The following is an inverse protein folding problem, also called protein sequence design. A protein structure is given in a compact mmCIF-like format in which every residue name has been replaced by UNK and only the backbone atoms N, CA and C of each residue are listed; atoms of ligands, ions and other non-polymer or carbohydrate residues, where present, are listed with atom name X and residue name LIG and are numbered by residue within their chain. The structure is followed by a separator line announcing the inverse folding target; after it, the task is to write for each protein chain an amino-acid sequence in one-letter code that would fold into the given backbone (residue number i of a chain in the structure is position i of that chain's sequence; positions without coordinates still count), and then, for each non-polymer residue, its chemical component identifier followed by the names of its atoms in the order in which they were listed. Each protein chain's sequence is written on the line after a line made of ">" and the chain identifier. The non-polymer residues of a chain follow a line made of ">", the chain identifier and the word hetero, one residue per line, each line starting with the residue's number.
data_IF_993483354938
#
_entry.id   IF_993483354938
#
_cell.length_a   1.000
_cell.length_b   1.000
_cell.length_c   1.000
_cell.angle_alpha   90.00
_cell.angle_beta   90.00
_cell.angle_gamma   90.00
#
_symmetry.space_group_name_H-M   'P 1'
#
loop_
_entity.id
_entity.type
_entity.pdbx_description
1 polymer ?
#
# COMPACT_ATOMS: atom_id res chain seq x y z
N UNK A 1 -35.70 -16.25 2.44
CA UNK A 1 -37.12 -15.88 3.23
C UNK A 1 -36.89 -15.83 4.42
N UNK A 2 -37.36 -14.55 5.34
CA UNK A 2 -37.18 -14.80 7.01
C UNK A 2 -38.01 -13.69 7.22
N UNK A 3 -38.65 -13.69 8.22
CA UNK A 3 -39.90 -12.54 9.35
C UNK A 3 -39.28 -12.02 10.48
N UNK A 4 -40.22 -10.69 10.25
CA UNK A 4 -39.21 -10.00 11.10
C UNK A 4 -40.78 -10.08 12.91
N UNK A 5 -39.76 -9.80 13.85
CA UNK A 5 -40.65 -9.26 15.26
C UNK A 5 -40.30 -7.48 15.72
N UNK A 6 -41.74 -6.63 15.97
CA UNK A 6 -41.28 -5.40 16.56
C UNK A 6 -40.62 -5.21 17.80
N UNK A 7 -40.17 -4.19 17.07
CA UNK A 7 -39.56 -3.05 18.13
C UNK A 7 -39.30 -3.66 19.76
N UNK A 8 -38.05 -3.18 20.28
CA UNK A 8 -37.46 -2.54 21.51
C UNK A 8 -36.63 -1.37 21.34
N UNK A 9 -37.26 -0.36 22.07
CA UNK A 9 -36.06 0.85 21.90
C UNK A 9 -34.99 1.13 21.42
N UNK A 10 -34.04 1.49 20.96
CA UNK A 10 -32.90 2.03 20.67
C UNK A 10 -32.17 2.54 21.78
N UNK A 11 -30.94 1.80 22.63
CA UNK A 11 -30.04 2.59 23.79
C UNK A 11 -29.19 3.52 22.33
N UNK A 12 -28.44 4.63 22.97
CA UNK A 12 -27.34 5.07 22.23
C UNK A 12 -26.71 4.48 21.83
N UNK A 13 -26.03 3.59 21.02
CA UNK A 13 -25.40 2.87 20.43
C UNK A 13 -23.27 2.91 20.73
N UNK A 14 -22.69 2.24 21.28
CA UNK A 14 -21.74 1.95 21.58
C UNK A 14 -20.72 2.27 20.78
N UNK A 15 -20.73 3.07 19.76
CA UNK A 15 -19.96 3.07 18.64
C UNK A 15 -19.28 4.49 18.48
N UNK A 16 -18.94 5.57 19.18
CA UNK A 16 -17.82 6.27 19.73
C UNK A 16 -16.67 6.08 19.86
N UNK A 17 -16.54 4.70 20.46
CA UNK A 17 -15.59 4.48 21.60
C UNK A 17 -14.76 3.53 21.00
N UNK A 18 -15.39 2.85 19.62
CA UNK A 18 -14.75 2.04 18.84
C UNK A 18 -14.15 2.87 17.18
N UNK A 19 -15.18 3.72 17.16
CA UNK A 19 -14.24 4.84 16.12
C UNK A 19 -12.63 5.60 16.79
N UNK A 20 -13.06 6.35 18.07
CA UNK A 20 -11.98 6.72 18.73
C UNK A 20 -11.08 5.27 19.20
N UNK A 21 -10.84 4.59 19.37
CA UNK A 21 -9.87 3.55 19.93
C UNK A 21 -9.80 2.74 18.09
N UNK A 22 -10.00 3.31 17.00
CA UNK A 22 -8.94 3.02 16.07
C UNK A 22 -8.28 4.25 15.24
N UNK A 23 -8.78 5.55 16.11
CA UNK A 23 -8.33 6.64 15.37
C UNK A 23 -6.66 6.62 16.67
N UNK A 24 -6.74 5.72 17.53
CA UNK A 24 -5.39 5.69 18.47
C UNK A 24 -4.63 4.92 17.97
N UNK A 25 -4.74 3.84 16.97
CA UNK A 25 -3.23 3.27 16.55
C UNK A 25 -2.85 3.69 15.66
N UNK A 26 -1.38 5.03 16.14
CA UNK A 26 -0.26 5.33 15.48
C UNK A 26 -0.86 5.23 13.83
N UNK A 27 -0.97 5.75 13.16
CA UNK A 27 -0.58 6.15 11.73
C UNK A 27 0.46 6.08 11.45
N UNK A 28 1.69 6.50 12.30
CA UNK A 28 2.98 6.37 11.97
C UNK A 28 3.38 4.92 11.89
N UNK A 29 3.89 4.26 10.41
CA UNK A 29 4.28 2.72 10.13
C UNK A 29 5.61 2.97 9.41
N UNK A 30 6.37 3.50 9.48
CA UNK A 30 7.78 3.37 9.33
C UNK A 30 7.90 2.02 8.11
N UNK A 31 7.73 2.28 6.84
CA UNK A 31 8.24 0.74 5.62
C UNK A 31 9.81 0.55 6.15
N UNK A 32 9.85 -0.93 6.04
CA UNK A 32 11.18 -1.69 5.65
C UNK A 32 11.73 -1.49 4.25
N UNK A 33 13.14 -1.35 4.66
CA UNK A 33 13.89 -1.26 3.36
C UNK A 33 13.71 -2.36 2.17
N UNK A 34 13.49 -3.43 3.22
CA UNK A 34 13.97 -4.88 2.43
C UNK A 34 11.76 -4.68 1.69
N UNK A 35 11.36 -4.18 2.04
CA UNK A 35 9.95 -4.43 1.78
C UNK A 35 9.63 -3.30 0.43
N UNK A 36 10.21 -2.61 0.45
CA UNK A 36 10.45 -1.67 -0.39
C UNK A 36 11.21 -1.89 -1.53
N UNK A 37 12.33 -2.27 -1.63
CA UNK A 37 13.65 -2.99 -2.18
C UNK A 37 13.09 -3.89 -3.34
N UNK A 38 12.60 -5.00 -2.49
CA UNK A 38 11.55 -6.20 -3.45
C UNK A 38 10.15 -5.68 -4.22
N UNK A 39 9.58 -4.98 -3.72
CA UNK A 39 8.57 -4.17 -4.54
C UNK A 39 8.65 -3.58 -5.87
N UNK A 40 9.99 -2.55 -5.59
CA UNK A 40 10.28 -1.82 -6.89
C UNK A 40 10.84 -2.51 -7.80
N UNK A 41 12.14 -3.82 -7.12
CA UNK A 41 12.94 -4.86 -8.18
C UNK A 41 11.68 -5.51 -8.91
N UNK A 42 10.59 -5.84 -8.41
CA UNK A 42 9.67 -6.89 -9.28
C UNK A 42 9.00 -5.85 -10.46
N UNK A 43 8.88 -4.65 -10.44
CA UNK A 43 8.78 -3.22 -11.46
C UNK A 43 10.15 -3.56 -12.47
N UNK A 44 11.09 -3.07 -11.90
CA UNK A 44 12.21 -2.80 -12.63
C UNK A 44 12.71 -4.37 -13.48
N UNK A 45 12.39 -5.95 -13.39
CA UNK A 45 12.81 -7.08 -13.73
C UNK A 45 11.22 -6.92 -15.07
N UNK A 46 10.32 -6.46 -15.47
CA UNK A 46 9.41 -6.40 -15.70
C UNK A 46 9.72 -5.45 -16.61
N UNK A 47 9.90 -3.77 -16.31
CA UNK A 47 10.23 -2.83 -17.25
C UNK A 47 11.36 -2.15 -16.23
N UNK A 48 12.87 -2.25 -17.19
CA UNK A 48 13.99 -1.42 -16.64
C UNK A 48 13.88 0.02 -16.51
N UNK A 49 13.33 0.39 -17.62
CA UNK A 49 13.34 1.83 -17.94
C UNK A 49 12.22 2.53 -16.79
N UNK A 50 11.24 1.98 -15.92
CA UNK A 50 9.78 2.43 -15.65
C UNK A 50 10.34 4.05 -14.66
N UNK A 51 11.33 3.92 -14.22
CA UNK A 51 11.93 5.57 -13.77
C UNK A 51 12.41 5.94 -14.17
N UNK A 52 13.23 5.94 -15.77
CA UNK A 52 14.16 6.82 -16.75
C UNK A 52 13.34 8.20 -16.94
N UNK A 53 14.37 8.66 -16.91
CA UNK A 53 13.49 10.13 -17.05
C UNK A 53 12.31 10.71 -16.67
N UNK A 54 11.52 10.14 -15.35
CA UNK A 54 10.61 10.47 -14.44
C UNK A 54 10.70 11.22 -13.23
N UNK A 55 9.56 11.93 -13.29
CA UNK A 55 9.45 12.89 -11.92
C UNK A 55 8.99 11.76 -10.96
N UNK A 56 9.64 11.38 -10.07
CA UNK A 56 8.76 10.52 -8.67
C UNK A 56 8.14 11.50 -7.93
N UNK A 57 7.20 11.46 -7.18
CA UNK A 57 6.44 11.84 -6.09
C UNK A 57 6.52 10.70 -4.69
N UNK A 58 7.25 11.11 -3.55
CA UNK A 58 6.98 10.20 -2.13
C UNK A 58 6.44 10.86 -1.47
N UNK A 59 5.33 10.86 -0.82
CA UNK A 59 4.34 11.52 -0.14
C UNK A 59 4.62 10.96 1.33
N UNK A 60 5.01 11.88 1.76
CA UNK A 60 5.53 10.82 3.42
C UNK A 60 4.84 12.15 4.59
N UNK A 61 5.22 11.46 6.25
CA UNK A 61 5.11 12.31 7.17
C UNK A 61 6.37 12.84 7.66
N UNK A 62 7.27 11.98 7.03
CA UNK A 62 8.80 12.43 7.10
C UNK A 62 9.89 12.18 6.44
N UNK A 63 9.85 13.09 5.43
CA UNK A 63 11.22 12.51 4.43
C UNK A 63 12.84 11.94 4.93
N UNK A 64 13.08 12.83 6.36
CA UNK A 64 14.37 12.53 6.37
C UNK A 64 14.43 10.86 6.90
N UNK A 65 13.10 10.49 7.83
CA UNK A 65 12.97 9.46 8.15
C UNK A 65 12.81 8.07 7.07
N UNK A 66 11.79 8.78 6.35
CA UNK A 66 11.61 7.72 5.39
C UNK A 66 12.17 6.98 4.27
N UNK A 67 12.10 5.33 4.87
CA UNK A 67 12.54 4.84 3.44
C UNK A 67 12.38 4.87 1.98
N UNK A 68 11.13 5.51 1.78
CA UNK A 68 10.83 5.55 0.91
C UNK A 68 12.35 6.86 0.03
N UNK A 69 12.35 7.74 0.87
CA UNK A 69 12.98 8.94 0.59
C UNK A 69 14.34 8.38 -0.13
N UNK A 70 15.15 7.93 1.19
CA UNK A 70 16.29 7.05 1.44
C UNK A 70 16.69 5.88 -0.22
N UNK A 71 15.65 5.18 0.28
CA UNK A 71 16.04 4.01 -1.19
C UNK A 71 15.90 4.81 -2.62
N UNK A 72 14.77 6.00 -2.67
CA UNK A 72 14.89 6.36 -4.72
C UNK A 72 16.21 7.62 -4.34
N UNK A 73 16.29 8.20 -3.46
CA UNK A 73 17.90 9.00 -3.17
C UNK A 73 19.20 8.42 -3.24
N UNK A 74 18.97 7.46 -2.73
CA UNK A 74 20.58 6.10 -2.86
C UNK A 74 20.56 6.19 -4.05
N UNK A 75 19.24 5.47 -5.18
CA UNK A 75 19.29 5.03 -6.29
C UNK A 75 18.63 5.73 -7.17
N UNK A 76 19.10 7.68 -7.46
CA UNK A 76 18.72 8.42 -7.88
C UNK A 76 19.18 8.55 -9.36
N UNK A 77 20.42 8.02 -9.49
CA UNK A 77 21.33 7.98 -10.58
C UNK A 77 21.03 6.73 -11.10
N UNK A 78 21.11 5.41 -10.48
CA UNK A 78 20.69 4.28 -10.91
C UNK A 78 19.42 4.14 -11.73
N UNK A 79 18.40 4.35 -11.17
CA UNK A 79 16.98 4.03 -11.92
C UNK A 79 17.04 5.15 -12.66
N UNK A 80 17.93 6.45 -13.13
CA UNK A 80 17.73 7.66 -14.10
C UNK A 80 16.82 8.33 -13.94
N UNK A 81 16.42 8.58 -12.63
CA UNK A 81 15.67 9.60 -12.43
C UNK A 81 15.64 10.83 -12.22
N UNK A 82 14.48 11.70 -12.73
CA UNK A 82 14.47 13.53 -13.31
C UNK A 82 14.61 14.39 -12.67
N UNK A 83 13.62 13.90 -11.25
CA UNK A 83 13.52 14.72 -10.30
C UNK A 83 12.94 14.12 -9.51
N UNK A 84 13.18 13.92 -8.43
CA UNK A 84 12.56 13.53 -6.88
C UNK A 84 11.91 13.95 -5.97
N UNK A 85 10.70 14.10 -5.18
CA UNK A 85 9.88 14.82 -4.77
C UNK A 85 9.80 14.12 -3.31
N UNK A 86 9.84 14.51 -2.36
CA UNK A 86 9.35 13.77 -1.06
C UNK A 86 8.47 15.37 -0.17
N UNK A 87 7.24 15.12 0.01
CA UNK A 87 6.48 15.81 0.95
C UNK A 87 6.12 15.31 2.55
N UNK A 88 6.02 16.38 3.11
CA UNK A 88 6.32 16.21 4.73
C UNK A 88 4.86 16.74 4.92
N UNK A 89 3.63 16.19 6.17
CA UNK A 89 2.86 16.53 7.00
C UNK A 89 3.71 17.59 8.03
N UNK A 90 3.18 18.67 8.27
CA UNK A 90 3.40 19.90 9.55
C UNK A 90 3.01 18.96 10.70
N UNK A 91 3.79 18.83 12.11
CA UNK A 91 4.07 17.69 12.97
C UNK A 91 2.76 18.01 14.03
N UNK A 92 2.06 19.58 13.64
CA UNK A 92 0.87 19.80 14.42
C UNK A 92 -0.02 19.63 13.68
N UNK A 93 -0.11 19.36 12.69
CA UNK A 93 -1.26 18.86 11.47
C UNK A 93 -1.55 17.04 11.95
N UNK A 94 -0.49 16.35 12.19
CA UNK A 94 0.05 14.96 12.09
C UNK A 94 -1.01 14.37 13.72
N UNK A 95 -2.01 13.67 13.21
CA UNK A 95 -3.10 12.91 14.12
C UNK A 95 -2.09 12.29 15.53
N UNK A 96 -1.14 12.02 15.07
CA UNK A 96 0.16 11.56 16.42
C UNK A 96 0.75 11.86 17.06
N UNK A 97 0.39 13.54 16.96
CA UNK A 97 1.24 14.31 18.20
C UNK A 97 2.50 14.21 18.47
N UNK A 98 3.52 13.42 17.53
CA UNK A 98 4.53 13.28 18.26
C UNK A 98 5.31 14.52 18.52
N UNK A 99 6.63 14.27 19.27
CA UNK A 99 7.53 15.03 20.17
C UNK A 99 8.33 15.02 18.57
N UNK A 100 7.92 15.95 17.28
CA UNK A 100 9.36 16.48 16.37
C UNK A 100 10.36 16.60 17.02
N UNK A 101 11.44 15.77 16.31
CA UNK A 101 12.46 16.49 16.36
C UNK A 101 13.29 16.26 14.93
N UNK A 102 13.82 17.55 15.23
CA UNK A 102 14.09 18.27 13.58
C UNK A 102 15.68 17.07 14.05
N UNK A 103 16.23 17.10 12.53
CA UNK A 103 17.55 16.22 12.18
C UNK A 103 18.56 17.74 12.13
N UNK A 104 19.55 17.14 12.32
CA UNK A 104 20.73 18.20 12.55
C UNK A 104 20.94 18.65 10.73
N UNK A 105 20.28 17.96 9.33
CA UNK A 105 20.41 18.88 8.20
C UNK A 105 19.40 19.25 8.25
N UNK A 106 18.01 19.32 9.15
CA UNK A 106 16.98 20.32 9.23
C UNK A 106 17.44 21.77 10.12
N UNK A 107 18.15 21.55 11.29
CA UNK A 107 17.66 22.49 12.50
C UNK A 107 19.08 23.11 11.93
N UNK A 108 20.57 22.77 11.49
CA UNK A 108 21.62 23.80 10.75
C UNK A 108 21.42 24.39 9.65
N UNK A 109 20.35 24.38 8.89
CA UNK A 109 19.89 24.79 7.93
C UNK A 109 19.53 26.48 8.42
N UNK A 110 19.96 27.50 7.75
CA UNK A 110 19.35 29.24 8.06
C UNK A 110 18.29 29.27 7.71
N UNK A 111 17.62 28.41 6.98
CA UNK A 111 16.37 28.79 6.85
C UNK A 111 15.59 27.87 7.90
N UNK A 112 15.89 27.35 8.41
CA UNK A 112 15.10 26.42 9.61
C UNK A 112 14.14 27.67 10.76
N UNK A 113 12.95 27.73 10.92
CA UNK A 113 12.32 27.90 12.17
C UNK A 113 11.63 27.17 12.89
N UNK A 114 11.47 27.07 14.33
CA UNK A 114 11.05 26.76 15.21
C UNK A 114 9.62 26.75 15.21
N UNK A 115 9.45 27.83 14.74
CA UNK A 115 7.65 28.07 14.95
C UNK A 115 6.87 27.65 13.71
N UNK A 116 7.40 27.78 12.35
CA UNK A 116 7.33 27.41 11.12
C UNK A 116 7.16 25.37 10.74
N UNK A 117 8.25 25.37 11.49
CA UNK A 117 8.20 23.40 11.32
C UNK A 117 7.61 23.09 11.99
N UNK A 118 6.55 23.62 13.17
CA UNK A 118 5.17 22.84 13.17
C UNK A 118 4.07 23.31 12.25
N UNK A 119 3.88 23.89 11.72
CA UNK A 119 2.42 24.28 11.28
C UNK A 119 2.85 24.27 9.87
N UNK A 120 3.78 24.16 8.78
CA UNK A 120 3.91 23.68 7.57
C UNK A 120 4.76 22.86 7.46
N UNK A 121 3.92 22.31 5.90
CA UNK A 121 4.54 21.38 5.90
C UNK A 121 6.18 21.56 4.70
N UNK A 122 6.64 19.93 4.39
CA UNK A 122 7.84 20.91 3.20
C UNK A 122 7.86 20.11 2.66
N UNK A 123 9.04 20.52 1.56
CA UNK A 123 8.94 19.12 0.11
C UNK A 123 10.31 19.33 0.06
N UNK A 124 10.84 18.71 0.13
CA UNK A 124 12.37 18.25 -0.25
C UNK A 124 12.37 17.09 -1.83
N UNK A 125 13.40 18.17 -2.75
CA UNK A 125 13.57 18.21 -3.70
C UNK A 125 14.96 17.44 -4.52
N UNK A 126 15.15 16.29 -4.65
CA UNK A 126 16.47 16.21 -5.48
C UNK A 126 16.10 16.00 -7.07
N UNK A 127 17.50 16.38 -7.42
CA UNK A 127 17.45 16.67 -8.87
C UNK A 127 19.10 16.62 -9.36
N UNK A 128 19.51 16.14 -10.32
CA UNK A 128 20.61 15.37 -11.27
C UNK A 128 21.73 16.35 -10.80
N UNK A 129 21.30 17.42 -10.21
CA UNK A 129 22.74 18.49 -9.99
C UNK A 129 23.44 17.97 -8.75
N UNK A 130 24.53 17.84 -8.83
CA UNK A 130 25.64 17.46 -7.58
C UNK A 130 25.85 18.89 -7.16
N UNK A 131 25.46 19.13 -5.43
CA UNK A 131 25.54 20.28 -4.99
C UNK A 131 26.38 20.57 -3.91
N UNK A 132 27.01 19.18 -3.46
CA UNK A 132 28.31 18.99 -2.74
C UNK A 132 29.50 19.32 -3.07
N UNK A 133 29.31 18.50 -4.57
CA UNK A 133 30.71 18.22 -5.62
C UNK A 133 30.92 16.96 -5.06
N UNK A 134 30.57 16.22 -5.07
CA UNK A 134 31.36 14.87 -4.03
C UNK A 134 30.99 13.98 -5.43
N UNK A 135 30.54 14.36 -6.63
CA UNK A 135 30.53 13.95 -7.77
C UNK A 135 29.38 12.52 -7.63
N UNK A 136 28.39 12.38 -6.28
CA UNK A 136 27.03 11.68 -6.84
C UNK A 136 26.05 13.12 -6.55
N UNK A 137 25.30 11.95 -6.72
CA UNK A 137 23.56 12.98 -6.51
C UNK A 137 23.26 11.98 -5.79
N UNK A 138 22.86 11.93 -4.58
CA UNK A 138 22.11 11.21 -3.28
C UNK A 138 21.46 12.31 -2.31
N UNK A 139 20.72 11.62 -0.94
CA UNK A 139 20.32 11.94 -0.16
C UNK A 139 21.09 13.42 0.43
N UNK A 140 22.55 13.58 0.27
CA UNK A 140 22.98 14.84 0.64
C UNK A 140 23.02 16.44 -0.14
N UNK A 141 22.85 15.75 -1.17
CA UNK A 141 22.36 16.71 -2.21
C UNK A 141 20.19 17.36 -2.45
N UNK A 142 19.77 16.49 -1.18
CA UNK A 142 18.61 16.68 -1.03
C UNK A 142 18.55 18.51 -0.60
N UNK A 143 17.29 19.37 -1.62
CA UNK A 143 17.09 20.27 -1.62
C UNK A 143 15.64 20.63 -0.55
N UNK A 144 15.46 21.49 0.74
CA UNK A 144 14.14 21.70 1.56
C UNK A 144 13.68 23.07 1.10
N UNK A 145 12.42 22.71 1.10
CA UNK A 145 12.09 24.20 1.24
C UNK A 145 10.00 24.15 2.43
N UNK A 146 9.89 24.68 2.96
CA UNK A 146 8.47 25.39 3.64
C UNK A 146 7.34 25.04 2.81
N UNK A 147 6.34 24.48 2.66
CA UNK A 147 5.08 24.67 1.74
C UNK A 147 4.29 26.02 2.32
N UNK A 148 3.45 26.35 1.70
CA UNK A 148 2.34 27.34 2.34
C UNK A 148 1.87 26.55 3.49
N UNK A 149 1.10 25.84 3.16
CA UNK A 149 0.15 24.96 4.09
C UNK A 149 0.74 24.21 4.93
N UNK A 150 0.08 23.45 5.26
CA UNK A 150 0.12 22.04 6.36
C UNK A 150 1.18 21.15 6.06
N UNK A 151 1.26 20.91 4.52
CA UNK A 151 1.69 19.22 3.34
C UNK A 151 0.39 18.63 2.94
N UNK A 152 -0.74 18.89 3.81
CA UNK A 152 -1.44 17.57 3.71
C UNK A 152 -2.20 18.02 1.95
N UNK A 153 -2.25 16.17 1.43
CA UNK A 153 -1.98 15.91 -0.07
C UNK A 153 -3.30 16.42 -0.52
N UNK A 154 -4.78 16.38 -0.07
CA UNK A 154 -5.77 17.78 -0.76
C UNK A 154 -5.59 19.02 -0.81
N UNK A 155 -4.42 19.62 -0.68
CA UNK A 155 -4.04 21.14 -0.75
C UNK A 155 -3.79 21.58 -2.17
N UNK A 156 -3.77 22.32 -2.58
CA UNK A 156 -3.44 23.11 -3.89
C UNK A 156 -2.51 22.72 -4.21
N UNK A 157 -1.34 23.06 -3.71
CA UNK A 157 0.24 23.05 -3.26
C UNK A 157 0.54 21.66 -3.57
N UNK A 158 0.33 20.44 -2.70
CA UNK A 158 0.88 19.35 -2.62
C UNK A 158 0.38 18.53 -4.23
N UNK A 159 -1.08 18.98 -4.69
CA UNK A 159 -1.94 18.43 -5.67
C UNK A 159 -1.11 19.28 -6.98
N UNK A 160 -0.28 20.04 -6.83
CA UNK A 160 0.20 21.02 -8.26
C UNK A 160 1.92 20.10 -8.23
N UNK A 161 1.99 19.66 -6.87
CA UNK A 161 3.36 18.78 -6.83
C UNK A 161 2.91 17.31 -7.59
N UNK A 162 1.85 16.44 -6.93
CA UNK A 162 0.99 15.06 -7.94
C UNK A 162 1.05 15.33 -9.68
N UNK A 163 0.56 16.42 -10.26
CA UNK A 163 0.51 17.19 -10.87
C UNK A 163 1.74 16.90 -12.52
N UNK A 164 2.47 17.47 -11.58
CA UNK A 164 3.88 16.96 -12.33
C UNK A 164 4.83 15.92 -12.11
N UNK A 165 4.01 15.43 -10.92
CA UNK A 165 4.82 13.91 -11.48
C UNK A 165 3.91 12.82 -11.53
N UNK A 166 5.16 12.04 -12.56
CA UNK A 166 4.78 10.75 -13.53
C UNK A 166 4.65 9.61 -12.39
N UNK A 167 5.21 9.35 -11.52
CA UNK A 167 4.91 8.05 -10.75
C UNK A 167 4.86 8.57 -8.94
N UNK A 168 4.02 7.74 -8.40
CA UNK A 168 3.93 8.32 -6.74
C UNK A 168 3.69 6.83 -6.25
N UNK A 169 4.82 6.86 -4.76
CA UNK A 169 4.99 5.76 -4.81
C UNK A 169 5.55 6.10 -2.67
N UNK A 170 4.41 5.04 -2.06
CA UNK A 170 4.09 5.68 -0.37
C UNK A 170 3.69 4.55 0.29
N UNK A 171 3.93 4.72 1.57
CA UNK A 171 2.60 4.27 2.21
C UNK A 171 2.01 5.24 3.33
N UNK A 172 0.63 5.40 2.58
CA UNK A 172 -0.50 6.34 2.94
C UNK A 172 -0.85 6.09 4.66
N UNK A 173 -1.63 7.12 5.34
CA UNK A 173 -2.22 6.68 6.25
C UNK A 173 -3.71 5.70 6.28
N UNK A 174 -3.48 4.12 6.81
CA UNK A 174 -4.43 3.33 6.08
C UNK A 174 -5.82 3.99 6.79
N UNK A 175 -5.98 4.94 7.51
CA UNK A 175 -7.23 5.60 7.54
C UNK A 175 -7.73 6.34 6.44
N UNK A 176 -6.79 7.19 5.81
CA UNK A 176 -6.87 7.79 4.75
C UNK A 176 -6.72 7.32 3.30
N UNK A 177 -6.67 6.19 2.69
CA UNK A 177 -6.10 5.22 2.06
C UNK A 177 -7.33 5.72 0.88
N UNK A 178 -8.26 5.71 1.10
CA UNK A 178 -9.64 5.68 0.00
C UNK A 178 -9.63 6.97 -0.59
N UNK A 179 -9.60 7.86 0.71
CA UNK A 179 -9.62 9.55 0.05
C UNK A 179 -7.91 9.74 -1.21
N UNK A 180 -6.75 9.27 -0.08
CA UNK A 180 -5.50 9.41 -0.96
C UNK A 180 -5.62 8.48 -2.81
N UNK A 181 -6.53 7.08 -2.54
CA UNK A 181 -6.10 6.51 -4.22
C UNK A 181 -7.07 7.48 -4.70
N UNK A 182 -8.17 7.81 -4.38
CA UNK A 182 -9.03 8.58 -5.30
C UNK A 182 -8.30 9.64 -5.61
N UNK A 183 -7.49 10.60 -5.11
CA UNK A 183 -6.16 11.76 -5.58
C UNK A 183 -4.98 11.43 -6.22
N UNK A 184 -4.84 10.36 -6.20
CA UNK A 184 -4.13 9.57 -7.17
C UNK A 184 -4.60 9.18 -8.45
N UNK A 185 -5.61 9.18 -8.47
CA UNK A 185 -6.32 7.95 -9.67
C UNK A 185 -6.59 9.16 -10.01
N UNK A 186 -7.33 10.53 -9.63
CA UNK A 186 -7.60 12.12 -10.55
C UNK A 186 -6.53 12.37 -11.05
N UNK A 187 -5.65 12.13 -11.22
CA UNK A 187 -4.00 12.98 -11.96
C UNK A 187 -4.07 11.87 -12.96
N UNK A 188 -4.41 10.36 -13.06
CA UNK A 188 -4.18 9.81 -13.90
C UNK A 188 -2.24 9.61 -13.93
N UNK A 189 -1.93 8.87 -12.93
CA UNK A 189 -0.72 8.68 -12.36
C UNK A 189 -0.41 7.51 -12.31
N UNK A 190 1.10 7.18 -12.46
CA UNK A 190 1.44 5.70 -12.17
C UNK A 190 1.48 5.60 -10.91
N UNK A 191 1.69 4.62 -9.86
CA UNK A 191 1.18 4.64 -8.46
C UNK A 191 1.57 2.97 -8.19
N UNK A 192 2.47 3.20 -6.71
CA UNK A 192 2.01 1.52 -5.52
C UNK A 192 2.66 2.16 -4.30
N UNK A 193 1.11 2.09 -3.88
CA UNK A 193 1.22 2.29 -2.34
C UNK A 193 0.73 0.95 -1.30
N UNK A 194 1.01 1.14 -0.17
CA UNK A 194 0.62 0.25 1.29
C UNK A 194 -0.64 0.61 1.27
N UNK A 195 -1.40 -0.55 1.88
CA UNK A 195 -2.89 -0.38 2.37
C UNK A 195 -3.13 -1.58 2.80
N UNK A 196 -4.19 -1.61 3.88
CA UNK A 196 -4.98 -2.62 4.48
C UNK A 196 -5.76 -3.36 3.54
N UNK A 197 -5.06 -4.92 3.31
CA UNK A 197 -5.52 -5.59 2.45
C UNK A 197 -7.14 -5.79 1.89
N UNK A 198 -8.43 -5.55 3.41
CA UNK A 198 -9.60 -5.52 3.33
C UNK A 198 -10.28 -4.06 2.11
N UNK A 199 -9.66 -3.15 2.32
CA UNK A 199 -9.42 -2.20 1.37
C UNK A 199 -9.66 -2.75 -0.13
N UNK A 200 -9.50 -3.87 -0.74
CA UNK A 200 -9.96 -4.37 -1.83
C UNK A 200 -11.38 -4.69 -2.21
N UNK A 201 -11.67 -4.83 -1.45
CA UNK A 201 -13.22 -5.60 -1.07
C UNK A 201 -14.51 -4.34 -1.67
N UNK A 202 -13.44 -2.95 -1.14
CA UNK A 202 -14.60 -1.44 -0.75
C UNK A 202 -14.90 -1.23 -2.51
N UNK A 203 -15.76 -0.98 -2.98
CA UNK A 203 -16.71 -1.02 -3.85
C UNK A 203 -16.01 0.31 -5.10
N UNK A 204 -15.61 1.24 -4.35
CA UNK A 204 -14.96 1.90 -5.32
C UNK A 204 -13.15 1.54 -5.56
N UNK A 205 -12.38 0.85 -5.05
CA UNK A 205 -11.52 0.41 -5.30
C UNK A 205 -11.37 -0.85 -6.28
N UNK A 206 -12.40 -1.85 -5.90
CA UNK A 206 -12.98 -2.80 -6.45
C UNK A 206 -13.63 -2.64 -8.03
N UNK A 207 -13.79 -1.10 -8.34
CA UNK A 207 -14.19 -0.68 -9.60
C UNK A 207 -12.63 -0.53 -10.37
N UNK A 208 -11.63 -0.42 -10.05
CA UNK A 208 -10.70 0.36 -10.26
C UNK A 208 -9.84 -1.07 -10.70
N UNK A 209 -10.50 -2.34 -10.08
CA UNK A 209 -9.91 -3.54 -10.18
C UNK A 209 -10.37 -4.35 -11.25
N UNK A 210 -11.53 -3.70 -11.51
CA UNK A 210 -12.38 -4.72 -12.58
C UNK A 210 -12.66 -3.48 -13.72
N UNK A 211 -11.70 -2.70 -14.14
CA UNK A 211 -12.08 -1.93 -15.03
C UNK A 211 -10.19 -1.98 -15.14
N UNK A 212 -9.47 -2.84 -15.22
CA UNK A 212 -7.72 -3.06 -15.13
C UNK A 212 -7.15 -1.85 -14.63
N UNK A 213 -7.94 -0.67 -13.67
CA UNK A 213 -6.93 0.38 -13.45
C UNK A 213 -5.84 0.20 -11.87
N UNK A 214 -6.23 -0.84 -11.31
CA UNK A 214 -5.42 -0.85 -10.36
C UNK A 214 -5.57 -2.56 -10.03
N UNK A 215 -4.57 -3.19 -9.45
CA UNK A 215 -4.32 -4.73 -9.13
C UNK A 215 -3.32 -4.62 -7.68
N UNK A 216 -3.14 -5.81 -7.22
CA UNK A 216 -2.43 -6.45 -6.27
C UNK A 216 -1.14 -5.88 -6.72
N UNK A 217 0.26 -5.25 -6.01
CA UNK A 217 1.60 -5.58 -6.10
C UNK A 217 2.26 -6.57 -6.17
N UNK A 218 3.51 -6.87 -6.48
CA UNK A 218 4.16 -8.05 -6.65
C UNK A 218 4.31 -8.72 -5.35
N UNK A 219 4.49 -8.33 -4.48
CA UNK A 219 5.27 -8.83 -3.25
C UNK A 219 4.20 -8.41 -2.03
N UNK A 220 4.31 -9.00 -0.59
CA UNK A 220 3.08 -8.73 0.40
C UNK A 220 2.06 -9.78 0.16
N UNK A 221 1.72 -9.91 -0.63
CA UNK A 221 -0.01 -10.74 -1.17
C UNK A 221 0.37 -12.23 -0.01
N UNK A 222 0.75 -12.96 0.80
CA UNK A 222 0.77 -13.77 1.45
C UNK A 222 2.01 -14.07 2.24
N UNK A 223 2.83 -12.70 3.10
CA UNK A 223 3.72 -12.55 4.00
C UNK A 223 3.21 -11.20 4.91
N UNK A 224 3.49 -11.35 5.85
CA UNK A 224 3.71 -10.64 6.97
C UNK A 224 4.62 -9.21 6.79
N UNK A 225 4.04 -7.89 6.77
CA UNK A 225 4.76 -7.17 6.62
C UNK A 225 4.97 -6.36 7.98
N UNK A 226 6.09 -6.10 8.38
CA UNK A 226 7.00 -5.16 9.77
C UNK A 226 6.73 -3.63 9.72
N UNK A 227 6.57 -3.00 10.18
CA UNK A 227 6.28 -1.71 10.48
C UNK A 227 7.59 -0.96 11.72
N UNK A 228 8.32 0.01 11.74
CA UNK A 228 9.02 0.79 12.37
C UNK A 228 7.70 1.42 12.90
N UNK A 229 8.14 1.73 14.43
CA UNK A 229 6.97 2.86 14.82
C UNK A 229 7.82 3.49 16.32
N UNK A 230 7.28 5.03 16.30
CA UNK A 230 8.08 5.54 17.67
C UNK A 230 8.25 4.68 18.44
N UNK A 231 9.56 5.02 19.91
CA UNK A 231 9.81 3.76 20.69
C UNK A 231 8.89 4.10 21.62
N UNK A 232 7.95 3.38 22.02
CA UNK A 232 6.79 3.10 23.34
C UNK A 232 5.59 3.58 22.53
N UNK A 233 5.29 3.49 21.78
CA UNK A 233 3.44 2.87 21.10
C UNK A 233 3.29 2.28 21.45
N UNK A 234 2.16 1.95 21.81
CA UNK A 234 1.46 0.91 22.02
C UNK A 234 1.30 -0.49 21.04
N UNK A 235 1.96 -0.99 20.90
CA UNK A 235 2.25 -2.02 20.04
C UNK A 235 1.56 -3.56 20.72
N UNK A 236 1.03 -4.32 20.30
CA UNK A 236 0.31 -5.60 20.82
C UNK A 236 1.41 -6.48 21.23
N UNK A 237 1.34 -7.40 22.27
CA UNK A 237 2.34 -7.79 22.42
C UNK A 237 2.98 -9.24 21.10
N UNK A 238 1.50 -9.41 20.95
CA UNK A 238 1.40 -10.94 20.13
C UNK A 238 2.31 -10.41 18.34
N UNK A 239 1.85 -9.09 17.92
CA UNK A 239 2.94 -8.45 16.85
C UNK A 239 4.18 -8.11 17.19
N UNK A 240 4.69 -7.86 18.09
CA UNK A 240 6.16 -7.39 18.25
C UNK A 240 6.87 -8.47 18.63
N UNK A 241 6.54 -9.34 19.13
CA UNK A 241 7.14 -10.68 18.86
C UNK A 241 6.85 -11.76 17.89
N UNK A 242 6.08 -11.12 17.20
CA UNK A 242 6.05 -11.45 15.69
C UNK A 242 7.00 -10.93 14.85
N UNK A 243 7.20 -9.69 14.79
CA UNK A 243 8.31 -8.75 14.29
C UNK A 243 9.65 -8.71 14.57
N UNK A 244 9.75 -9.64 15.51
CA UNK A 244 11.25 -10.04 16.73
C UNK A 244 11.59 -11.39 15.98
N UNK A 245 10.58 -12.50 15.96
CA UNK A 245 10.40 -13.43 15.11
C UNK A 245 11.29 -13.42 13.82
N UNK A 246 10.75 -12.28 13.05
CA UNK A 246 10.82 -11.95 11.47
C UNK A 246 12.09 -11.18 11.53
N UNK A 247 12.91 -10.75 12.51
CA UNK A 247 14.04 -10.15 12.67
C UNK A 247 13.95 -9.08 12.67
N UNK A 248 13.27 -8.28 13.45
CA UNK A 248 12.82 -6.33 13.72
C UNK A 248 12.84 -6.93 15.01
N UNK A 249 13.54 -6.95 16.19
CA UNK A 249 13.65 -6.59 17.72
C UNK A 249 13.65 -5.43 17.83
N UNK A 250 13.01 -4.84 18.88
CA UNK A 250 12.93 -3.61 19.35
C UNK A 250 14.03 -3.10 19.79
N UNK A 251 14.46 -1.74 19.61
CA UNK A 251 16.39 -1.44 19.55
C UNK A 251 15.91 -0.13 20.45
N UNK A 252 16.71 1.05 20.97
CA UNK A 252 16.73 1.74 21.72
C UNK A 252 15.71 2.80 21.03
N UNK A 253 15.82 3.07 19.63
CA UNK A 253 15.45 4.07 18.91
C UNK A 253 14.12 3.59 18.46
N UNK A 254 13.77 3.12 18.43
CA UNK A 254 12.18 2.22 17.67
C UNK A 254 12.15 0.79 18.05
N UNK A 255 10.55 0.97 18.20
CA UNK A 255 9.53 -0.52 18.05
C UNK A 255 9.17 -0.73 17.16
N UNK A 256 8.94 -2.78 17.09
CA UNK A 256 8.14 -2.83 15.78
C UNK A 256 7.05 -3.42 15.75
N UNK A 257 5.92 -3.17 14.97
CA UNK A 257 5.21 -3.92 14.89
C UNK A 257 4.62 -5.03 13.58
N UNK A 258 3.89 -5.59 13.82
CA UNK A 258 3.92 -6.94 12.57
C UNK A 258 2.35 -6.36 12.06
N UNK A 259 1.82 -6.22 10.73
CA UNK A 259 0.56 -6.17 10.42
C UNK A 259 0.65 -7.34 8.74
N UNK A 260 0.00 -8.44 9.32
CA UNK A 260 -0.48 -9.41 8.56
C UNK A 260 -0.96 -9.24 7.07
N UNK A 261 -2.45 -8.03 7.05
CA UNK A 261 -3.54 -7.55 6.59
C UNK A 261 -2.57 -6.42 5.67
N UNK A 262 -1.44 -6.00 5.62
CA UNK A 262 -0.91 -5.03 4.90
C UNK A 262 -0.56 -5.67 3.54
N UNK A 263 -0.65 -4.98 2.34
CA UNK A 263 -0.44 -5.09 0.74
C UNK A 263 -0.24 -4.27 -0.19
N UNK A 264 0.33 -4.37 -0.83
CA UNK A 264 0.57 -3.20 -2.06
C UNK A 264 -0.43 -3.16 -2.85
N UNK A 265 -0.60 -2.08 -3.28
CA UNK A 265 -1.71 -1.78 -4.66
C UNK A 265 -1.26 -0.73 -5.40
N UNK A 266 -1.09 -1.14 -6.60
CA UNK A 266 -0.81 -0.66 -7.57
C UNK A 266 -1.12 -0.31 -9.05
N UNK A 267 -0.82 0.31 -10.09
CA UNK A 267 -1.17 0.38 -10.78
C UNK A 267 0.01 0.08 -12.28
N UNK A 268 1.02 -0.16 -11.65
CA UNK A 268 2.51 -0.28 -12.32
C UNK A 268 2.42 -1.80 -12.77
N UNK A 269 3.51 -2.26 -14.08
CA UNK A 269 3.10 -3.70 -14.24
C UNK A 269 4.31 -4.73 -13.53
N UNK A 270 4.31 -5.72 -13.13
CA UNK A 270 5.32 -6.39 -13.06
C UNK A 270 4.97 -8.43 -13.45
N UNK A 271 5.96 -9.03 -13.04
CA UNK A 271 5.89 -10.29 -14.26
C UNK A 271 4.78 -11.16 -13.22
N UNK A 272 4.49 -11.20 -11.88
CA UNK A 272 4.00 -12.20 -11.56
C UNK A 272 2.36 -11.95 -12.18
N UNK A 273 1.90 -10.43 -12.62
CA UNK A 273 0.63 -10.38 -12.73
C UNK A 273 0.49 -10.93 -14.50
N UNK A 274 1.17 -11.23 -14.70
CA UNK A 274 1.50 -11.70 -16.55
C UNK A 274 1.78 -13.35 -16.32
N UNK A 275 2.04 -13.78 -15.29
CA UNK A 275 2.15 -15.29 -14.91
C UNK A 275 0.89 -15.96 -15.06
N UNK A 276 0.48 -16.75 -15.99
CA UNK A 276 -0.55 -17.85 -16.22
C UNK A 276 -0.23 -18.35 -15.01
N UNK A 277 -2.23 -18.85 -14.78
CA UNK A 277 -2.01 -19.96 -13.39
C UNK A 277 -1.78 -21.21 -14.03
N UNK A 278 -1.10 -22.10 -13.65
CA UNK A 278 -1.89 -23.71 -14.15
C UNK A 278 -2.65 -24.45 -13.82
N UNK A 279 -3.50 -24.75 -14.55
CA UNK A 279 -5.03 -25.00 -13.83
C UNK A 279 -5.04 -26.67 -14.68
N UNK A 280 -5.95 -27.68 -13.81
CA UNK A 280 -6.58 -28.48 -14.15
C UNK A 280 -7.74 -28.59 -14.46
N UNK A 281 -8.31 -29.91 -15.53
CA UNK A 281 -9.22 -29.72 -16.43
C UNK A 281 -10.51 -29.84 -14.77
N UNK A 282 -11.25 -29.88 -14.56
CA UNK A 282 -12.82 -30.24 -13.36
C UNK A 282 -12.73 -31.84 -13.08
N UNK A 283 -12.71 -32.50 -14.29
CA UNK A 283 -12.37 -33.82 -13.88
C UNK A 283 -11.07 -34.33 -13.13
N UNK A 284 -9.97 -33.75 -13.31
CA UNK A 284 -9.12 -33.78 -12.26
C UNK A 284 -8.70 -32.88 -11.40
N UNK A 285 -9.24 -31.81 -11.04
CA UNK A 285 -9.64 -31.24 -9.66
C UNK A 285 -10.11 -32.40 -8.88
N UNK A 286 -11.76 -32.68 -9.41
CA UNK A 286 -12.00 -33.36 -8.86
C UNK A 286 -11.82 -34.95 -8.49
N UNK A 287 -10.42 -35.31 -9.07
CA UNK A 287 -9.74 -36.50 -8.79
C UNK A 287 -8.53 -36.03 -7.82
N UNK A 288 -7.86 -35.35 -7.95
CA UNK A 288 -6.69 -34.87 -7.34
C UNK A 288 -6.39 -33.69 -6.67
N UNK A 289 -7.19 -32.68 -6.71
CA UNK A 289 -7.37 -31.47 -5.73
C UNK A 289 -7.86 -31.94 -4.58
N UNK A 290 -7.14 -32.50 -3.38
CA UNK A 290 -7.67 -32.77 -2.20
C UNK A 290 -8.50 -31.85 -1.44
N UNK A 291 -8.13 -30.92 -1.30
CA UNK A 291 -8.77 -29.16 -0.96
C UNK A 291 -10.31 -29.31 -0.87
N UNK A 292 -10.41 -29.36 -2.50
CA UNK A 292 -11.81 -29.18 -3.04
C UNK A 292 -12.32 -30.44 -2.85
N UNK A 293 -11.96 -32.14 -3.14
CA UNK A 293 -12.60 -32.92 -2.67
C UNK A 293 -13.02 -33.05 -1.11
N UNK A 294 -12.05 -32.61 0.23
CA UNK A 294 -12.67 -32.47 1.22
C UNK A 294 -14.07 -31.98 1.31
N UNK A 295 -13.78 -30.33 0.66
CA UNK A 295 -14.73 -29.89 0.92
C UNK A 295 -16.13 -29.91 0.20
N UNK A 296 -16.11 -30.60 -1.16
CA UNK A 296 -17.42 -31.24 -1.39
C UNK A 296 -18.00 -32.30 -0.28
N UNK A 297 -17.78 -32.75 0.67
CA UNK A 297 -17.77 -33.73 1.78
C UNK A 297 -18.58 -34.81 0.94
N UNK A 298 -18.38 -35.82 0.02
CA UNK A 298 -18.36 -37.23 -0.62
C UNK A 298 -18.99 -36.37 -1.84
N UNK A 299 -19.77 -35.26 -2.20
CA UNK A 299 -20.31 -34.64 -3.60
C UNK A 299 -19.00 -35.09 -4.73
N UNK A 300 -19.50 -35.19 -5.95
CA UNK A 300 -19.12 -35.57 -7.12
C UNK A 300 -18.62 -34.27 -7.99
N UNK A 301 -19.45 -33.44 -7.70
CA UNK A 301 -19.29 -31.96 -8.69
C UNK A 301 -18.76 -31.57 -7.93
N UNK A 302 -19.09 -29.76 -8.65
CA UNK A 302 -18.33 -28.75 -8.24
C UNK A 302 -20.08 -28.05 -8.00
N UNK A 303 -20.35 -27.46 -6.71
CA UNK A 303 -21.58 -26.69 -6.18
C UNK A 303 -21.29 -25.53 -7.05
N UNK A 304 -23.02 -24.99 -7.10
CA UNK A 304 -23.35 -23.77 -7.96
C UNK A 304 -24.28 -23.17 -6.96
N UNK A 305 -24.47 -21.72 -7.57
CA UNK A 305 -25.23 -20.77 -6.79
C UNK A 305 -26.63 -21.16 -7.35
N UNK A 306 -27.33 -20.71 -6.33
CA UNK A 306 -28.85 -20.82 -6.27
C UNK A 306 -29.32 -20.23 -7.49
N UNK A 307 -28.78 -18.66 -7.35
CA UNK A 307 -29.59 -17.56 -8.03
C UNK A 307 -28.84 -16.86 -8.70
N UNK A 308 -27.56 -17.81 -9.18
CA UNK A 308 -26.74 -16.57 -10.28
C UNK A 308 -26.19 -18.35 -11.04
N UNK A 309 -26.01 -18.10 -12.47
CA UNK A 309 -25.65 -19.32 -13.32
C UNK A 309 -23.96 -19.56 -13.36
N UNK A 310 -23.47 -19.56 -12.17
CA UNK A 310 -21.94 -20.08 -11.80
C UNK A 310 -21.72 -20.88 -11.06
N UNK A 311 -20.50 -21.58 -11.12
CA UNK A 311 -19.92 -22.39 -9.85
C UNK A 311 -19.18 -21.92 -9.15
N UNK A 312 -19.38 -22.53 -8.05
CA UNK A 312 -18.58 -21.84 -6.69
C UNK A 312 -17.20 -22.71 -6.51
N UNK A 313 -15.83 -22.40 -6.73
CA UNK A 313 -14.85 -22.37 -6.80
C UNK A 313 -14.18 -21.95 -5.43
N UNK A 314 -13.64 -22.52 -4.47
CA UNK A 314 -13.94 -22.53 -2.95
C UNK A 314 -11.86 -21.69 -2.61
N UNK A 315 -11.16 -22.41 -3.78
CA UNK A 315 -10.02 -21.98 -3.85
C UNK A 315 -9.10 -21.84 -5.28
N UNK A 316 -8.30 -20.67 -5.37
CA UNK A 316 -7.65 -20.60 -6.37
C UNK A 316 -7.31 -21.78 -7.20
N UNK A 317 -6.43 -22.71 -6.79
CA UNK A 317 -6.01 -24.37 -7.28
C UNK A 317 -6.94 -25.39 -7.65
N UNK A 318 -8.17 -25.05 -7.57
CA UNK A 318 -9.15 -25.63 -7.95
C UNK A 318 -10.23 -24.89 -9.15
N UNK A 319 -9.33 -23.98 -10.05
CA UNK A 319 -9.95 -22.87 -10.98
C UNK A 319 -9.86 -24.39 -11.98
N UNK A 320 -10.87 -24.44 -12.51
CA UNK A 320 -10.98 -25.61 -14.04
C UNK A 320 -10.25 -24.64 -15.12
N UNK A 321 -9.69 -25.37 -15.87
CA UNK A 321 -9.09 -25.17 -17.24
C UNK A 321 -10.47 -25.22 -18.06
N UNK A 322 -11.26 -25.94 -18.11
CA UNK A 322 -12.04 -26.60 -19.25
C UNK A 322 -13.38 -26.19 -18.98
N UNK A 323 -13.70 -24.57 -18.15
CA UNK A 323 -15.04 -24.26 -17.39
C UNK A 323 -15.18 -23.14 -18.74
N UNK A 324 -16.03 -22.88 -19.36
CA UNK A 324 -16.59 -21.60 -19.98
C UNK A 324 -17.31 -20.56 -19.45
N UNK A 325 -17.77 -21.16 -17.98
CA UNK A 325 -19.21 -20.60 -16.82
C UNK A 325 -18.66 -19.36 -16.16
N UNK A 326 -18.93 -18.86 -15.68
CA UNK A 326 -18.90 -17.51 -14.68
C UNK A 326 -18.72 -18.45 -13.02
N UNK A 327 -17.25 -18.54 -13.44
CA UNK A 327 -16.62 -18.49 -11.52
C UNK A 327 -16.97 -17.94 -10.02
N UNK A 328 -17.10 -18.17 -8.82
CA UNK A 328 -17.36 -17.38 -7.47
C UNK A 328 -15.79 -18.33 -7.26
N UNK A 329 -14.66 -17.13 -7.17
CA UNK A 329 -13.47 -17.43 -6.52
C UNK A 329 -13.31 -16.58 -5.28
N UNK A 330 -12.13 -17.46 -4.80
CA UNK A 330 -11.99 -16.41 -3.48
C UNK A 330 -11.23 -14.94 -4.07
N UNK A 331 -11.81 -14.24 -2.73
CA UNK A 331 -11.12 -12.74 -2.97
C UNK A 331 -9.39 -12.37 -3.58
N UNK A 332 -8.65 -13.63 -2.80
CA UNK A 332 -7.57 -13.50 -2.50
C UNK A 332 -6.47 -13.85 -3.44
N UNK A 333 -7.50 -14.56 -4.48
CA UNK A 333 -7.40 -15.11 -5.77
C UNK A 333 -6.42 -13.45 -6.44
N UNK A 334 -6.92 -12.56 -6.24
CA UNK A 334 -6.67 -11.24 -6.84
C UNK A 334 -5.17 -10.76 -7.19
N UNK A 335 -4.63 -11.59 -5.61
CA UNK A 335 -3.46 -11.71 -6.01
C UNK A 335 -2.38 -12.46 -7.11
N UNK A 336 -3.03 -13.53 -7.56
CA UNK A 336 -2.30 -14.03 -8.69
C UNK A 336 -3.35 -13.96 -10.06
N UNK A 337 -4.27 -12.83 -10.46
CA UNK A 337 -4.70 -12.24 -11.21
C UNK A 337 -4.24 -11.94 -12.45
N UNK A 338 -4.31 -12.62 -13.51
CA UNK A 338 -3.19 -12.44 -14.79
C UNK A 338 -4.85 -12.04 -16.12
N UNK A 339 -5.04 -10.62 -16.72
CA UNK A 339 -5.30 -9.93 -17.28
C UNK A 339 -5.49 -10.80 -18.77
N UNK A 340 -4.54 -11.73 -19.02
CA UNK A 340 -4.77 -12.47 -20.35
C UNK A 340 -5.53 -13.53 -20.50
N UNK A 341 -5.62 -14.01 -19.50
CA UNK A 341 -6.47 -15.38 -18.53
C UNK A 341 -7.56 -15.12 -18.13
N UNK A 342 -7.85 -14.56 -17.73
CA UNK A 342 -9.45 -14.33 -16.92
C UNK A 342 -10.07 -12.90 -17.22
N UNK A 343 -11.49 -12.80 -17.13
CA UNK A 343 -12.34 -11.38 -17.09
C UNK A 343 -12.67 -11.56 -15.59
N UNK A 344 -12.75 -10.45 -15.20
CA UNK A 344 -13.02 -9.92 -13.57
C UNK A 344 -14.60 -9.80 -13.77
N UNK A 345 -15.51 -10.17 -13.69
CA UNK A 345 -17.46 -10.16 -13.77
C UNK A 345 -17.92 -9.08 -13.15
N UNK A 346 -17.28 -9.07 -11.85
CA UNK A 346 -18.15 -8.56 -10.49
C UNK A 346 -17.43 -9.04 -9.05
N UNK A 347 -17.93 -8.19 -7.98
CA UNK A 347 -17.99 -8.68 -6.68
C UNK A 347 -19.22 -9.22 -6.60
N UNK A 348 -19.64 -10.05 -5.75
CA UNK A 348 -20.51 -11.18 -5.39
C UNK A 348 -20.86 -11.04 -3.96
#
# INVERSE_FOLDING_TARGET
>A
MTVETKNAAKAPGKNSNLAAAKAARNDEFYTQWADIEREINAYLEYDPDLFGDKVVLLPCDDPEWSNFTKFFALHFKDLRIKKLISTSLAPDSNSARLDYQPTLFEAEDPKFDPARTRIKGKVFVLEPHDINGDGVVNIDDLQWEYLDGDGDFRSAEVTALRDEADIIITNPPFSLFREFLAWVAAGDKKFSMIGNENAISYRQVFRLVKTNKLWKGATANNTDMVFGVPKGADVKAADRLKAERLGYPSDDHRDYTRLGNSCWFTNIEHGRRHEALQLMTMADNLKFNKKLINTLNGGGEYQRYDNFAAIEVPYTDAIPSDYDGVMGVPITWLAKYNPDQFDILGNG
#
